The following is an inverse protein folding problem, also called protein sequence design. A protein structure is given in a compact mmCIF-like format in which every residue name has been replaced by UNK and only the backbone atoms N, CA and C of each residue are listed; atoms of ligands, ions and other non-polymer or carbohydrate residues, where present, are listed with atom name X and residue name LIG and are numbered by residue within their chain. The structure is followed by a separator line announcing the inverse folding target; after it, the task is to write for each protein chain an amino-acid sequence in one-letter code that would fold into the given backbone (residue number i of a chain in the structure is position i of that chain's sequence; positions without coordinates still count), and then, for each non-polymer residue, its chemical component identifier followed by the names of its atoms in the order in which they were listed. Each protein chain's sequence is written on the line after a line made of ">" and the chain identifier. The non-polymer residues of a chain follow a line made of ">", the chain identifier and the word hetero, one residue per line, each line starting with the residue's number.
data_IF_360963511026
#
_entry.id   IF_360963511026
#
_cell.length_a   1.000
_cell.length_b   1.000
_cell.length_c   1.000
_cell.angle_alpha   90.00
_cell.angle_beta   90.00
_cell.angle_gamma   90.00
#
_symmetry.space_group_name_H-M   'P 1'
#
loop_
_entity.id
_entity.type
_entity.pdbx_description
1 polymer ?
#
# COMPACT_ATOMS: atom_id res chain seq x y z
N UNK A 1 -2.55 -37.03 -40.97
CA UNK A 1 -1.54 -36.55 -40.12
C UNK A 1 -1.32 -34.61 -40.77
N UNK A 2 -1.96 -33.94 -41.49
CA UNK A 2 -1.68 -32.98 -41.90
C UNK A 2 -2.57 -32.08 -40.64
N UNK A 3 -4.02 -32.31 -39.97
CA UNK A 3 -4.72 -31.58 -39.35
C UNK A 3 -4.39 -31.37 -37.77
N UNK A 4 -3.32 -32.35 -37.15
CA UNK A 4 -3.27 -32.58 -36.07
C UNK A 4 -1.92 -31.36 -35.80
N UNK A 5 -1.29 -30.91 -37.00
CA UNK A 5 -0.27 -29.86 -36.75
C UNK A 5 -0.57 -28.47 -36.57
N UNK A 6 -2.02 -28.31 -37.59
CA UNK A 6 -2.64 -27.01 -37.56
C UNK A 6 -3.29 -26.93 -36.08
N UNK A 7 -3.32 -27.76 -35.35
CA UNK A 7 -4.20 -27.39 -34.04
C UNK A 7 -3.16 -26.81 -33.04
N UNK A 8 -1.96 -27.49 -33.05
CA UNK A 8 -0.59 -27.34 -32.00
C UNK A 8 -0.39 -26.12 -32.18
N UNK A 9 -0.33 -25.53 -33.86
CA UNK A 9 0.03 -24.18 -33.62
C UNK A 9 -0.83 -22.53 -32.86
N UNK A 10 -2.41 -23.18 -32.90
CA UNK A 10 -2.64 -22.35 -32.45
C UNK A 10 -3.24 -22.73 -30.90
N UNK A 11 -2.58 -23.11 -30.86
CA UNK A 11 -2.23 -23.35 -28.75
C UNK A 11 -1.39 -22.57 -27.83
N UNK A 12 -0.68 -22.17 -29.23
CA UNK A 12 0.76 -21.22 -28.49
C UNK A 12 0.19 -20.05 -28.54
N UNK A 13 -0.33 -19.26 -29.25
CA UNK A 13 -0.98 -18.50 -29.10
C UNK A 13 -1.81 -17.53 -28.29
N UNK A 14 -2.42 -18.85 -27.36
CA UNK A 14 -3.49 -18.13 -26.54
C UNK A 14 -2.57 -18.41 -24.75
N UNK A 15 -1.42 -18.58 -24.78
CA UNK A 15 -0.68 -18.13 -23.94
C UNK A 15 -0.34 -16.38 -23.28
N UNK A 16 -1.79 -16.23 -23.00
CA UNK A 16 -1.63 -14.29 -22.86
C UNK A 16 -0.36 -14.33 -21.91
N UNK A 17 0.97 -13.94 -22.04
CA UNK A 17 1.54 -13.46 -21.27
C UNK A 17 0.77 -12.44 -20.12
N UNK A 18 1.00 -12.94 -19.08
CA UNK A 18 0.17 -12.46 -17.89
C UNK A 18 1.03 -10.95 -17.32
N UNK A 19 2.15 -10.51 -18.34
CA UNK A 19 3.31 -9.33 -17.95
C UNK A 19 2.87 -8.08 -18.65
N UNK A 20 1.84 -8.19 -19.15
CA UNK A 20 1.45 -6.64 -19.92
C UNK A 20 0.51 -5.75 -19.83
N UNK A 21 1.50 -4.79 -18.58
CA UNK A 21 1.04 -4.71 -17.86
C UNK A 21 0.45 -2.86 -18.13
N UNK A 22 0.34 -3.09 -19.46
CA UNK A 22 -0.43 -1.59 -20.29
C UNK A 22 -1.79 -2.26 -19.81
N UNK A 23 -2.86 -1.06 -19.67
CA UNK A 23 -3.77 -0.43 -19.13
C UNK A 23 -4.65 -1.48 -17.40
N UNK A 24 -3.35 -2.08 -16.76
CA UNK A 24 -3.93 -2.17 -15.42
C UNK A 24 -3.74 -0.80 -14.50
N UNK A 25 -4.85 -1.10 -13.54
CA UNK A 25 -4.93 0.12 -12.60
C UNK A 25 -3.80 -0.15 -11.17
N UNK A 26 -3.45 1.47 -11.34
CA UNK A 26 -2.38 1.33 -10.00
C UNK A 26 -2.66 0.23 -9.03
N UNK A 27 -2.24 -0.41 -8.38
CA UNK A 27 -2.29 -1.12 -7.33
C UNK A 27 -3.01 -0.15 -6.02
N UNK A 28 -3.61 -1.39 -4.95
CA UNK A 28 -3.94 -0.04 -4.01
C UNK A 28 -2.57 0.29 -2.86
N UNK A 29 -3.04 1.11 -2.29
CA UNK A 29 -1.42 1.43 -1.44
C UNK A 29 -1.54 0.40 -0.10
N UNK A 30 -2.14 -0.53 0.08
CA UNK A 30 -1.92 -1.57 0.97
C UNK A 30 -1.27 -2.88 0.47
N UNK A 31 -1.71 -2.73 -1.04
CA UNK A 31 -0.51 -4.15 -1.64
C UNK A 31 0.94 -3.96 -2.07
N UNK A 32 1.13 -2.44 -1.78
CA UNK A 32 2.94 -2.18 -1.63
C UNK A 32 3.66 -2.27 -0.37
N UNK A 33 2.82 -3.09 0.55
CA UNK A 33 3.26 -3.42 1.56
C UNK A 33 3.44 -4.78 1.82
N UNK A 34 4.29 -5.66 2.60
CA UNK A 34 4.27 -6.62 2.76
C UNK A 34 4.99 -6.93 4.15
N UNK A 35 5.03 -8.16 4.65
CA UNK A 35 5.63 -8.57 6.14
C UNK A 35 5.46 -10.04 6.39
N UNK A 36 6.67 -10.54 6.96
CA UNK A 36 6.61 -12.51 6.81
C UNK A 36 5.35 -12.23 7.78
N UNK A 37 4.11 -13.25 7.40
CA UNK A 37 3.48 -14.13 8.01
C UNK A 37 1.94 -12.93 8.29
N UNK A 38 2.53 -11.77 7.69
CA UNK A 38 0.80 -10.62 7.84
C UNK A 38 0.35 -11.22 6.50
N UNK A 39 -1.32 -11.29 7.01
CA UNK A 39 -2.13 -10.91 5.96
C UNK A 39 -2.25 -9.59 5.53
N UNK A 40 -3.15 -9.13 4.27
CA UNK A 40 -3.87 -8.28 3.79
C UNK A 40 -4.32 -7.24 5.19
N UNK A 41 -5.32 -7.83 5.61
CA UNK A 41 -6.17 -7.36 6.70
C UNK A 41 -4.79 -6.86 8.27
N UNK A 42 -4.17 -7.88 7.74
CA UNK A 42 -3.01 -7.19 9.08
C UNK A 42 -1.63 -5.51 8.77
N UNK A 43 -1.73 -5.51 7.24
CA UNK A 43 -0.94 -4.10 6.56
C UNK A 43 -1.82 -3.51 6.62
N UNK A 44 -3.50 -3.72 6.33
CA UNK A 44 -4.55 -2.32 6.28
C UNK A 44 -4.77 -1.70 7.64
N UNK A 45 -4.86 -2.69 8.88
CA UNK A 45 -4.84 -2.65 10.20
C UNK A 45 -3.54 -1.68 10.40
N UNK A 46 -2.20 -2.02 10.18
CA UNK A 46 -1.03 -0.94 10.48
C UNK A 46 -1.01 -0.04 9.88
N UNK A 47 -1.15 0.28 8.15
CA UNK A 47 -1.53 1.22 7.39
C UNK A 47 -2.58 2.06 8.10
N UNK A 48 -3.44 2.26 9.20
CA UNK A 48 -4.31 3.11 10.11
C UNK A 48 -3.76 3.58 11.38
N UNK A 49 -3.23 2.44 11.46
CA UNK A 49 -2.44 2.74 12.83
C UNK A 49 -1.04 3.57 13.14
N UNK A 50 -0.65 3.65 11.74
CA UNK A 50 0.34 4.55 11.39
C UNK A 50 0.34 6.04 10.72
N UNK A 51 -1.40 6.22 10.61
CA UNK A 51 -1.83 6.91 10.59
C UNK A 51 -2.03 7.62 8.87
N UNK A 52 -2.23 6.45 8.09
CA UNK A 52 -2.57 6.66 6.69
C UNK A 52 -4.26 6.68 6.50
N UNK A 53 -4.76 7.83 5.43
CA UNK A 53 -6.21 8.14 5.57
C UNK A 53 -6.68 6.78 5.40
N UNK A 54 -6.23 6.18 4.48
CA UNK A 54 -7.46 4.97 4.18
C UNK A 54 -6.05 3.72 3.95
N UNK A 55 -6.56 2.38 3.98
CA UNK A 55 -4.92 1.57 3.38
C UNK A 55 -5.55 1.92 1.98
N UNK A 56 -6.38 2.19 0.66
CA UNK A 56 -6.15 2.07 -0.01
C UNK A 56 -5.68 3.43 -1.73
N UNK A 57 -5.51 4.16 -0.79
CA UNK A 57 -4.32 5.43 -1.56
C UNK A 57 -3.88 6.56 0.30
N UNK A 58 -2.84 7.23 -0.26
CA UNK A 58 -2.27 7.95 0.47
C UNK A 58 -3.07 9.21 0.42
N UNK A 59 -3.83 9.47 -0.82
CA UNK A 59 -4.70 10.79 -0.89
C UNK A 59 -5.91 10.54 -0.98
N UNK A 60 -7.44 10.86 -0.61
CA UNK A 60 -8.60 10.58 -0.48
C UNK A 60 -9.43 11.49 -0.47
N UNK A 61 -10.24 12.07 -1.97
CA UNK A 61 -10.87 12.81 -2.18
C UNK A 61 -12.15 12.76 -1.46
N UNK A 62 -12.73 11.66 -1.39
CA UNK A 62 -14.26 11.24 -1.23
C UNK A 62 -13.96 11.60 0.81
N UNK A 63 -12.71 11.58 1.13
CA UNK A 63 -13.04 11.66 2.75
C UNK A 63 -11.84 13.22 2.99
N UNK A 64 -12.25 13.93 1.91
CA UNK A 64 -11.28 15.25 1.57
C UNK A 64 -9.69 15.20 2.74
N UNK A 65 -9.03 14.45 2.58
CA UNK A 65 -7.71 13.90 3.40
C UNK A 65 -6.97 13.91 2.53
N UNK A 66 -5.73 15.21 2.46
CA UNK A 66 -4.29 15.22 1.66
C UNK A 66 -2.88 15.50 2.43
N UNK A 67 -2.85 14.25 2.82
CA UNK A 67 -1.37 14.68 3.65
C UNK A 67 -0.50 15.36 3.14
N UNK A 68 0.24 15.56 4.06
CA UNK A 68 1.23 16.48 3.33
C UNK A 68 2.48 15.43 2.91
N UNK A 69 3.67 15.91 2.38
CA UNK A 69 4.68 15.27 2.32
C UNK A 69 5.45 14.05 3.75
N UNK A 70 5.53 15.36 4.62
CA UNK A 70 6.23 14.81 5.79
C UNK A 70 4.89 14.12 6.70
N UNK A 71 3.95 14.26 6.47
CA UNK A 71 2.88 13.16 7.18
C UNK A 71 3.45 11.75 6.06
N UNK A 72 2.99 11.69 5.06
CA UNK A 72 3.35 10.60 3.94
C UNK A 72 4.67 10.25 4.81
N UNK A 73 5.70 10.45 4.88
CA UNK A 73 7.17 10.42 4.87
C UNK A 73 7.23 9.42 6.47
N UNK A 74 6.26 10.27 7.44
CA UNK A 74 5.98 9.68 8.69
C UNK A 74 5.36 8.32 8.79
N UNK A 75 4.04 8.41 7.89
CA UNK A 75 3.45 6.74 7.90
C UNK A 75 4.21 6.21 7.26
N UNK A 76 5.04 6.26 6.49
CA UNK A 76 5.70 5.15 5.22
C UNK A 76 7.10 4.91 6.31
N UNK A 77 7.73 5.76 6.92
CA UNK A 77 8.36 4.94 8.29
C UNK A 77 8.16 4.34 9.28
N UNK A 78 6.89 4.65 10.01
CA UNK A 78 6.10 4.07 10.78
C UNK A 78 6.08 2.26 10.56
N UNK A 79 5.58 2.34 9.16
CA UNK A 79 5.47 0.91 8.56
C UNK A 79 6.98 0.37 8.77
N UNK A 80 7.59 0.84 8.39
CA UNK A 80 8.90 0.29 8.09
C UNK A 80 9.05 -0.09 9.63
N UNK A 81 9.62 0.83 10.75
CA UNK A 81 9.86 0.97 11.86
C UNK A 81 8.95 -0.56 12.94
N UNK A 82 7.72 -1.09 12.24
CA UNK A 82 7.07 -1.95 12.51
C UNK A 82 7.13 -3.37 11.43
N UNK A 83 8.33 -3.63 10.83
CA UNK A 83 8.44 -4.47 10.13
C UNK A 83 8.32 -4.79 8.68
N UNK A 84 7.37 -3.66 8.08
CA UNK A 84 6.81 -3.75 6.64
C UNK A 84 7.56 -3.13 5.28
N UNK A 85 7.84 -3.91 4.57
CA UNK A 85 8.77 -3.10 3.64
C UNK A 85 7.92 -3.08 2.28
N UNK A 86 7.88 -1.90 1.76
CA UNK A 86 7.66 -1.77 0.38
C UNK A 86 8.01 -2.14 -0.29
N UNK A 87 7.29 -2.55 -1.34
CA UNK A 87 7.23 -3.20 -2.77
C UNK A 87 8.73 -2.01 -3.31
N UNK A 88 8.44 -0.79 -3.76
CA UNK A 88 9.23 -0.65 -4.54
C UNK A 88 10.28 -0.01 -3.85
N UNK A 89 11.53 -0.85 -3.48
CA UNK A 89 12.61 -0.20 -2.75
C UNK A 89 13.22 0.97 -2.97
N UNK A 90 13.11 1.53 -4.25
CA UNK A 90 13.55 2.74 -4.26
C UNK A 90 12.37 4.20 -4.10
N UNK A 91 11.55 3.55 -3.87
CA UNK A 91 10.23 4.84 -3.46
C UNK A 91 10.22 4.55 -1.86
N UNK A 92 10.84 5.86 -1.91
CA UNK A 92 10.98 6.23 -0.27
C UNK A 92 11.14 7.75 -0.46
N UNK A 93 10.12 8.15 0.24
CA UNK A 93 9.86 9.82 0.34
C UNK A 93 11.30 10.65 0.91
N UNK A 94 12.41 10.42 1.51
CA UNK A 94 12.59 10.45 2.13
C UNK A 94 14.44 10.46 1.32
N UNK A 95 14.23 10.04 0.00
CA UNK A 95 15.28 9.75 -0.57
C UNK A 95 14.99 11.21 -1.64
N UNK A 96 13.80 11.35 -2.10
CA UNK A 96 13.55 12.57 -3.30
C UNK A 96 13.50 14.27 -2.50
N UNK A 97 13.08 13.83 -1.00
CA UNK A 97 13.24 15.19 -0.15
C UNK A 97 13.68 15.20 0.95
N UNK A 98 15.00 14.99 0.93
CA UNK A 98 16.11 15.28 2.34
C UNK A 98 15.52 16.35 3.41
N UNK A 99 14.90 17.24 2.96
CA UNK A 99 14.32 18.75 3.77
C UNK A 99 13.28 18.16 4.56
N UNK A 100 12.65 17.54 4.55
CA UNK A 100 11.76 16.96 5.33
C UNK A 100 11.73 16.85 6.74
N UNK A 101 11.10 17.26 7.90
CA UNK A 101 11.59 16.37 9.31
C UNK A 101 11.39 15.58 9.28
N UNK A 102 10.96 14.57 8.61
CA UNK A 102 10.38 13.16 9.02
C UNK A 102 11.66 12.73 8.46
N UNK A 103 12.47 13.04 7.63
CA UNK A 103 13.17 12.31 7.26
C UNK A 103 14.88 12.87 7.70
N UNK A 104 14.62 13.29 8.48
CA UNK A 104 15.90 13.69 9.13
C UNK A 104 16.59 12.50 10.46
N UNK A 105 17.76 12.60 10.60
CA UNK A 105 17.78 11.04 11.42
C UNK A 105 17.30 11.34 12.73
N UNK A 106 17.29 12.63 13.95
CA UNK A 106 16.35 13.09 14.91
C UNK A 106 14.94 12.81 14.83
N UNK A 107 14.55 12.35 13.69
CA UNK A 107 12.94 12.60 13.68
C UNK A 107 12.08 11.46 14.45
N UNK A 108 11.44 12.08 15.29
CA UNK A 108 10.19 11.09 16.04
C UNK A 108 9.29 10.54 14.92
N UNK A 109 9.83 9.25 14.81
CA UNK A 109 8.81 8.33 13.77
C UNK A 109 7.82 7.20 15.21
N UNK A 110 6.90 8.07 14.72
CA UNK A 110 5.42 7.65 15.15
C UNK A 110 5.44 5.85 15.50
N UNK A 111 5.14 5.07 16.54
CA UNK A 111 4.52 3.87 16.56
C UNK A 111 2.86 3.67 16.08
N UNK A 112 2.60 2.29 16.14
CA UNK A 112 1.40 1.82 15.54
C UNK A 112 0.42 2.36 16.80
N UNK A 113 -0.60 2.91 16.15
CA UNK A 113 -1.30 2.87 17.42
C UNK A 113 -2.92 2.59 16.99
N UNK A 114 -3.24 2.02 17.82
CA UNK A 114 -5.03 1.03 18.06
C UNK A 114 -5.92 2.44 17.75
N UNK A 115 -6.09 3.27 18.83
CA UNK A 115 -6.60 4.40 18.48
C UNK A 115 -6.44 5.66 17.61
N UNK A 116 -5.74 5.03 16.75
CA UNK A 116 -5.22 5.82 15.38
C UNK A 116 -6.32 5.45 14.24
N UNK A 117 -6.38 4.38 14.06
CA UNK A 117 -7.23 3.42 13.22
C UNK A 117 -8.50 3.59 13.65
N UNK A 118 -8.83 3.46 14.78
CA UNK A 118 -10.32 3.22 15.34
C UNK A 118 -11.20 4.48 15.14
N UNK A 119 -10.62 4.99 14.98
CA UNK A 119 -10.61 6.96 15.47
C UNK A 119 -10.36 7.56 13.73
N UNK A 120 -10.04 7.20 13.10
CA UNK A 120 -9.36 7.15 11.78
C UNK A 120 -10.95 7.83 10.99
N UNK A 121 -10.77 8.84 10.12
CA UNK A 121 -11.77 9.31 9.08
C UNK A 121 -12.48 8.16 8.43
N UNK A 122 -11.90 7.23 7.96
CA UNK A 122 -11.99 6.02 7.21
C UNK A 122 -12.91 4.93 8.10
N UNK A 123 -12.54 4.92 9.31
CA UNK A 123 -12.98 3.93 10.07
C UNK A 123 -14.47 4.54 10.82
N UNK A 124 -14.93 5.80 11.03
CA UNK A 124 -15.63 6.06 11.64
C UNK A 124 -16.66 6.30 10.40
N UNK A 125 -16.30 5.69 8.81
CA UNK A 125 -17.40 6.35 7.71
C UNK A 125 -17.43 4.63 7.58
N UNK A 126 -17.11 4.26 7.38
CA UNK A 126 -16.76 2.38 6.83
C UNK A 126 -17.17 1.34 8.28
N UNK A 127 -17.53 1.83 9.09
CA UNK A 127 -17.69 1.11 10.58
C UNK A 127 -17.48 -0.91 10.17
N UNK A 128 -18.05 -1.14 9.11
CA UNK A 128 -18.05 -2.53 8.89
C UNK A 128 -17.11 -2.84 8.20
N UNK A 129 -15.71 -2.64 7.36
CA UNK A 129 -14.93 -2.84 7.06
C UNK A 129 -13.92 -3.58 8.10
N UNK A 130 -13.55 -5.13 7.83
CA UNK A 130 -12.50 -5.59 8.25
C UNK A 130 -11.38 -5.27 9.34
N UNK A 131 -10.61 -4.38 8.51
CA UNK A 131 -9.48 -3.41 8.92
C UNK A 131 -9.90 -2.22 10.07
N UNK A 132 -11.52 -2.19 10.34
CA UNK A 132 -11.47 -1.09 11.32
C UNK A 132 -12.66 -1.86 12.42
N UNK A 133 -12.45 -3.24 12.73
CA UNK A 133 -12.49 -4.11 13.47
C UNK A 133 -11.86 -3.66 14.91
N UNK A 134 -12.09 -3.67 15.95
CA UNK A 134 -10.97 -3.38 17.45
C UNK A 134 -9.85 -4.52 17.59
#
# INVERSE_FOLDING_TARGET
>A
MKNKIFVACIAFIISGCSDLVLFQPNPNEYEMWSAAGASQIDVEKAMLECGYPTPFSIANKELNLFPSSNEVALMGRCMEKSGFVYADKNDNACKGFRGIPACQPDAIIPRRELSRRINSPFCKKYTKADACAP
#
